data_IF_303395936020
#
_entry.id   IF_303395936020
#
_cell.length_a   1.000
_cell.length_b   1.000
_cell.length_c   1.000
_cell.angle_alpha   90.00
_cell.angle_beta   90.00
_cell.angle_gamma   90.00
#
_symmetry.space_group_name_H-M   'P 1'
#
loop_
_entity.id
_entity.type
_entity.pdbx_description
1 polymer ?
#
# COMPACT_ATOMS: atom_id res chain seq x y z
N UNK A 1 -84.65 -12.59 -34.97
CA UNK A 1 -84.33 -12.96 -33.89
C UNK A 1 -83.01 -13.06 -33.44
N UNK A 2 -82.36 -11.41 -32.41
CA UNK A 2 -81.17 -11.59 -31.81
C UNK A 2 -80.09 -11.11 -32.52
N UNK A 3 -79.77 -9.90 -32.83
CA UNK A 3 -78.35 -9.83 -32.76
C UNK A 3 -77.85 -9.77 -31.08
N UNK A 4 -76.15 -10.28 -30.95
CA UNK A 4 -75.73 -9.12 -30.33
C UNK A 4 -74.13 -9.42 -30.65
N UNK A 5 -73.52 -7.94 -30.63
CA UNK A 5 -72.15 -8.06 -29.71
C UNK A 5 -70.94 -8.52 -30.78
N UNK A 6 -70.19 -7.32 -31.07
CA UNK A 6 -69.53 -6.16 -30.64
C UNK A 6 -68.14 -6.94 -30.10
N UNK A 7 -66.89 -6.80 -30.78
CA UNK A 7 -65.37 -5.93 -29.75
C UNK A 7 -65.08 -5.87 -30.84
N UNK A 8 -64.95 -4.68 -30.63
CA UNK A 8 -63.72 -3.49 -31.28
C UNK A 8 -62.61 -3.80 -31.20
N UNK A 9 -61.40 -4.45 -31.56
CA UNK A 9 -60.04 -4.49 -31.31
C UNK A 9 -58.95 -3.17 -31.43
N UNK A 10 -59.54 -2.26 -30.73
CA UNK A 10 -58.23 -0.91 -30.59
C UNK A 10 -57.22 -1.29 -30.40
N UNK A 11 -56.17 -1.57 -31.22
CA UNK A 11 -54.51 -1.75 -31.02
C UNK A 11 -54.26 -0.30 -30.44
N UNK A 12 -54.23 -0.69 -28.96
CA UNK A 12 -53.34 0.43 -28.32
C UNK A 12 -51.85 0.14 -28.97
N UNK A 13 -51.20 1.23 -29.84
CA UNK A 13 -49.62 1.33 -29.62
C UNK A 13 -48.82 1.41 -28.01
N UNK A 14 -48.45 0.81 -27.80
CA UNK A 14 -47.84 0.94 -26.13
C UNK A 14 -46.06 1.74 -27.08
N UNK A 15 -46.12 3.03 -27.07
CA UNK A 15 -44.78 3.52 -27.22
C UNK A 15 -44.04 3.50 -26.36
N UNK A 16 -43.01 2.49 -26.36
CA UNK A 16 -41.98 2.31 -25.39
C UNK A 16 -40.76 3.44 -25.23
N UNK A 17 -40.84 4.28 -25.28
CA UNK A 17 -39.69 5.68 -24.86
C UNK A 17 -38.43 4.51 -23.91
N UNK A 18 -36.97 4.77 -24.72
CA UNK A 18 -35.98 3.76 -24.18
C UNK A 18 -35.51 4.95 -23.07
N UNK A 19 -35.53 4.84 -21.82
CA UNK A 19 -35.42 4.73 -20.47
C UNK A 19 -33.80 5.17 -20.73
N UNK A 20 -32.96 6.15 -20.90
CA UNK A 20 -32.08 6.89 -21.46
C UNK A 20 -31.17 6.77 -19.75
N UNK A 21 -30.48 5.69 -19.27
CA UNK A 21 -30.16 5.76 -17.96
C UNK A 21 -28.64 6.74 -18.13
N UNK A 22 -28.60 7.98 -17.68
CA UNK A 22 -27.84 8.57 -17.64
C UNK A 22 -27.24 8.25 -17.30
N UNK A 23 -25.70 7.60 -16.77
CA UNK A 23 -24.71 7.40 -16.44
C UNK A 23 -24.10 8.99 -16.27
N UNK A 24 -24.65 9.10 -15.11
CA UNK A 24 -23.59 10.50 -14.02
C UNK A 24 -22.50 10.05 -13.63
N UNK A 25 -21.47 10.12 -14.16
CA UNK A 25 -19.58 9.77 -13.51
C UNK A 25 -20.09 10.67 -12.55
N UNK A 26 -20.20 10.25 -11.56
CA UNK A 26 -19.55 11.28 -10.22
C UNK A 26 -18.28 11.73 -10.30
N UNK A 27 -18.13 12.92 -10.34
CA UNK A 27 -16.90 13.59 -10.19
C UNK A 27 -16.46 13.64 -9.02
N UNK A 28 -15.72 12.67 -8.30
CA UNK A 28 -14.94 12.51 -7.16
C UNK A 28 -14.52 11.11 -6.39
N UNK A 29 -15.09 10.57 -6.92
CA UNK A 29 -14.27 8.71 -6.39
C UNK A 29 -13.18 8.51 -7.36
N UNK A 30 -12.17 9.50 -6.86
CA UNK A 30 -10.86 9.12 -6.75
C UNK A 30 -10.39 7.93 -6.17
N UNK A 31 -10.76 6.59 -6.14
CA UNK A 31 -9.96 5.80 -5.69
C UNK A 31 -8.75 6.01 -5.67
N UNK A 32 -7.68 5.82 -4.62
CA UNK A 32 -6.53 5.73 -4.52
C UNK A 32 -5.79 4.72 -5.56
N UNK A 33 -4.66 5.25 -6.40
CA UNK A 33 -4.19 4.55 -7.28
C UNK A 33 -2.71 4.03 -7.16
N UNK A 34 -2.57 2.68 -6.88
CA UNK A 34 -1.91 2.06 -6.50
C UNK A 34 -0.50 2.02 -7.69
N UNK A 35 0.55 3.03 -7.57
CA UNK A 35 1.29 2.35 -8.94
C UNK A 35 2.41 1.98 -8.51
N UNK A 36 2.26 0.93 -7.54
CA UNK A 36 4.04 0.33 -6.86
C UNK A 36 3.55 -0.10 -5.62
N UNK A 37 3.46 -1.62 -5.76
CA UNK A 37 3.43 -2.25 -4.08
C UNK A 37 3.91 -3.70 -4.68
N UNK A 38 5.17 -3.52 -3.28
CA UNK A 38 6.18 -4.61 -3.42
C UNK A 38 6.16 -5.64 -1.81
N UNK A 39 6.31 -6.91 -2.05
CA UNK A 39 6.31 -8.16 -0.68
C UNK A 39 7.30 -8.18 -0.12
N UNK A 40 7.82 -7.23 0.87
CA UNK A 40 9.01 -7.28 1.11
C UNK A 40 9.48 -8.90 1.78
N UNK A 41 10.74 -9.37 1.68
CA UNK A 41 10.84 -10.78 1.82
C UNK A 41 10.11 -12.03 1.14
N UNK A 42 9.19 -11.91 0.18
CA UNK A 42 7.94 -12.76 -0.58
C UNK A 42 8.08 -13.09 -1.54
N UNK A 43 7.10 -13.65 -1.91
CA UNK A 43 6.57 -14.01 -3.53
C UNK A 43 5.63 -13.05 -3.25
N UNK A 44 4.93 -12.65 -4.66
CA UNK A 44 4.28 -11.87 -5.25
C UNK A 44 2.38 -12.62 -4.66
N UNK A 45 1.66 -11.56 -4.48
CA UNK A 45 0.74 -11.70 -3.68
C UNK A 45 -0.76 -10.23 -4.19
N UNK A 46 -1.96 -10.70 -4.30
CA UNK A 46 -2.84 -9.99 -4.02
C UNK A 46 -3.97 -9.73 -3.33
N UNK A 47 -4.14 -8.59 -2.31
CA UNK A 47 -4.60 -8.50 -1.02
C UNK A 47 -6.14 -8.44 -0.93
N UNK A 48 -6.69 -8.46 0.06
CA UNK A 48 -8.14 -8.30 0.04
C UNK A 48 -8.81 -7.25 -0.66
N UNK A 49 -7.98 -6.24 -0.82
CA UNK A 49 -8.86 -4.77 -1.43
C UNK A 49 -8.19 -5.41 -3.12
N UNK A 50 -7.35 -6.48 -3.74
CA UNK A 50 -7.24 -6.23 -4.83
C UNK A 50 -5.99 -5.70 -5.24
N UNK A 51 -4.80 -4.81 -4.84
CA UNK A 51 -3.62 -4.37 -4.91
C UNK A 51 -2.74 -6.01 -5.04
N UNK A 52 -2.30 -6.23 -6.02
CA UNK A 52 -0.84 -6.58 -6.83
C UNK A 52 0.01 -6.28 -6.22
N UNK A 53 0.96 -6.61 -4.79
CA UNK A 53 2.02 -6.84 -4.27
C UNK A 53 2.66 -7.58 -4.89
N UNK A 54 4.19 -7.46 -5.86
CA UNK A 54 5.13 -7.67 -6.35
C UNK A 54 6.13 -8.59 -5.66
N UNK A 55 6.89 -9.66 -6.44
CA UNK A 55 7.81 -9.94 -5.70
C UNK A 55 8.77 -9.38 -5.27
N UNK A 56 9.21 -9.44 -4.07
CA UNK A 56 10.49 -8.84 -4.01
C UNK A 56 11.60 -8.17 -4.71
N UNK A 57 12.06 -7.38 -4.81
CA UNK A 57 12.89 -7.05 -6.33
C UNK A 57 14.36 -7.13 -5.58
N UNK A 58 14.42 -6.97 -4.19
CA UNK A 58 15.68 -7.59 -3.63
C UNK A 58 15.73 -8.90 -3.36
N UNK A 59 15.24 -10.16 -3.67
CA UNK A 59 15.59 -11.04 -3.50
C UNK A 59 16.71 -11.89 -4.02
N UNK A 60 17.83 -12.79 -3.54
CA UNK A 60 19.22 -13.01 -3.46
C UNK A 60 20.08 -11.53 -3.75
N UNK A 61 19.51 -10.30 -3.39
CA UNK A 61 20.78 -9.31 -3.08
C UNK A 61 20.67 -8.73 -1.66
N UNK A 62 20.13 -8.06 -1.27
CA UNK A 62 20.44 -7.57 -0.10
C UNK A 62 19.54 -7.63 1.01
N UNK A 63 20.29 -7.94 2.03
CA UNK A 63 19.55 -8.36 3.13
C UNK A 63 19.15 -9.56 3.20
N UNK A 64 18.25 -10.38 3.88
CA UNK A 64 17.60 -11.51 4.26
C UNK A 64 16.41 -11.75 3.78
N UNK A 65 15.97 -12.05 3.05
CA UNK A 65 14.14 -12.99 3.51
C UNK A 65 14.21 -13.43 3.83
N UNK A 66 12.99 -13.69 4.67
CA UNK A 66 12.61 -14.69 5.79
C UNK A 66 10.93 -14.52 6.01
N UNK A 67 10.56 -15.65 6.15
CA UNK A 67 9.33 -16.37 5.97
C UNK A 67 8.62 -16.71 7.62
N UNK A 68 9.78 -16.48 8.66
CA UNK A 68 9.69 -16.82 10.04
C UNK A 68 8.38 -16.18 10.51
N UNK A 69 7.20 -15.23 10.20
CA UNK A 69 6.44 -14.77 10.72
C UNK A 69 5.23 -15.91 10.04
N UNK A 70 5.24 -16.89 9.17
CA UNK A 70 4.27 -18.07 8.84
C UNK A 70 3.94 -18.42 10.23
N UNK A 71 4.69 -18.77 10.87
CA UNK A 71 4.11 -19.51 12.77
C UNK A 71 3.28 -18.64 13.03
N UNK A 72 3.10 -17.49 12.83
CA UNK A 72 2.05 -16.75 13.82
C UNK A 72 0.43 -16.58 12.72
N UNK A 73 -0.50 -16.21 13.66
CA UNK A 73 -1.76 -15.42 13.62
C UNK A 73 -1.38 -14.26 13.87
N UNK A 74 -1.55 -13.20 12.81
CA UNK A 74 -0.98 -11.88 12.99
C UNK A 74 -2.02 -11.40 12.97
N UNK A 75 -2.58 -10.41 13.89
CA UNK A 75 -3.62 -9.26 14.82
C UNK A 75 -3.47 -8.46 13.94
N UNK A 76 -4.79 -7.94 13.36
CA UNK A 76 -5.30 -6.39 13.48
C UNK A 76 -5.22 -6.86 11.23
N UNK A 77 -5.21 -8.30 10.65
CA UNK A 77 -5.29 -8.37 9.32
C UNK A 77 -6.35 -8.97 9.00
N UNK A 78 -7.13 -9.21 7.85
CA UNK A 78 -7.79 -10.33 7.00
C UNK A 78 -6.47 -11.91 6.89
N UNK A 79 -7.12 -12.74 6.93
CA UNK A 79 -6.38 -13.74 6.81
C UNK A 79 -5.48 -14.23 5.15
N UNK A 80 -6.32 -13.70 4.21
CA UNK A 80 -5.55 -13.45 3.37
C UNK A 80 -4.74 -12.52 2.99
N UNK A 81 -4.37 -11.31 3.58
CA UNK A 81 -3.77 -10.52 3.87
C UNK A 81 -2.57 -10.76 4.95
N UNK A 82 -2.61 -11.85 5.35
CA UNK A 82 -1.47 -11.85 6.82
C UNK A 82 -0.30 -12.25 6.11
N UNK A 83 -0.36 -12.83 4.45
CA UNK A 83 1.05 -13.10 4.10
C UNK A 83 1.86 -12.21 4.06
N UNK A 84 1.61 -10.69 3.68
CA UNK A 84 2.49 -9.16 3.21
C UNK A 84 2.69 -8.83 4.81
N UNK A 85 2.56 -9.42 6.01
CA UNK A 85 2.97 -9.31 7.38
C UNK A 85 4.04 -10.57 7.99
N UNK A 86 3.43 -11.52 7.12
CA UNK A 86 4.55 -13.34 7.65
C UNK A 86 5.74 -12.94 7.15
N UNK A 87 6.14 -12.50 5.62
CA UNK A 87 7.15 -12.45 5.32
C UNK A 87 8.30 -10.97 5.43
N UNK A 88 9.05 -10.87 5.94
CA UNK A 88 10.08 -9.94 5.82
C UNK A 88 11.42 -9.96 4.96
N UNK A 89 11.77 -8.77 4.71
CA UNK A 89 13.12 -8.42 4.47
C UNK A 89 13.34 -7.66 5.75
N UNK A 90 14.83 -8.28 6.61
CA UNK A 90 15.87 -7.77 6.95
C UNK A 90 17.39 -7.83 6.83
N UNK A 91 17.92 -7.04 7.97
CA UNK A 91 19.34 -6.76 7.31
C UNK A 91 20.16 -5.86 8.77
N UNK A 92 21.30 -6.41 9.00
CA UNK A 92 22.13 -6.28 9.63
C UNK A 92 22.99 -4.67 9.67
N UNK A 93 22.74 -3.85 8.58
CA UNK A 93 23.21 -2.68 8.03
C UNK A 93 21.83 -2.15 7.61
N UNK A 94 22.40 -0.84 7.20
CA UNK A 94 20.80 -0.06 6.00
C UNK A 94 20.93 -0.59 5.10
N UNK A 95 19.65 -0.83 4.22
CA UNK A 95 19.39 -0.88 3.33
C UNK A 95 17.98 -0.38 2.68
N UNK A 96 17.74 -0.29 1.63
CA UNK A 96 16.69 0.55 1.10
C UNK A 96 15.97 -0.59 -0.78
N UNK A 97 14.84 0.39 -0.77
CA UNK A 97 13.92 -0.22 -2.15
C UNK A 97 13.84 1.50 -3.03
N UNK A 98 14.12 1.08 -4.10
CA UNK A 98 13.98 2.19 -5.18
C UNK A 98 12.85 2.02 -5.84
N UNK A 99 11.80 3.02 -5.69
CA UNK A 99 10.65 3.10 -6.34
C UNK A 99 10.27 3.99 -6.90
N UNK A 100 10.03 3.63 -8.12
CA UNK A 100 9.56 4.54 -9.83
C UNK A 100 8.83 5.23 -9.38
N UNK A 101 8.76 6.75 -9.54
CA UNK A 101 8.09 7.51 -9.78
C UNK A 101 8.30 8.60 -10.95
N UNK A 102 7.13 8.66 -12.08
CA UNK A 102 7.31 9.35 -13.24
C UNK A 102 6.27 10.66 -13.36
N UNK A 103 5.14 10.81 -12.39
CA UNK A 103 4.32 12.15 -12.24
C UNK A 103 4.23 12.46 -11.30
N UNK A 104 4.05 13.89 -11.58
CA UNK A 104 3.83 15.17 -10.06
C UNK A 104 2.14 14.71 -9.59
N UNK A 105 2.07 14.75 -8.40
CA UNK A 105 1.14 14.69 -7.76
C UNK A 105 1.29 14.39 -6.09
N UNK A 106 0.07 14.38 -5.68
CA UNK A 106 0.10 13.88 -3.86
C UNK A 106 -0.06 12.30 -3.97
N UNK A 107 1.16 11.99 -3.02
CA UNK A 107 1.33 10.08 -2.77
C UNK A 107 1.37 9.85 -1.36
N UNK A 108 1.07 8.59 -1.03
CA UNK A 108 0.88 8.36 0.26
C UNK A 108 1.80 6.73 0.73
N UNK A 109 3.02 6.54 0.81
CA UNK A 109 3.47 5.59 1.00
C UNK A 109 3.03 4.54 2.05
N UNK A 110 3.16 3.86 1.94
CA UNK A 110 2.49 2.78 3.21
C UNK A 110 3.48 1.62 3.41
N UNK A 111 4.07 1.87 4.60
CA UNK A 111 5.13 0.91 4.84
C UNK A 111 4.33 -0.07 6.37
N UNK A 112 4.50 -1.12 5.42
CA UNK A 112 3.55 -2.45 5.90
C UNK A 112 4.79 -3.45 7.45
N UNK A 113 4.73 -3.36 8.71
CA UNK A 113 5.35 -4.07 9.61
C UNK A 113 4.44 -5.06 10.39
N UNK A 114 5.80 -6.35 10.78
CA UNK A 114 5.37 -6.79 11.93
C UNK A 114 7.02 -7.25 12.31
N UNK A 115 6.85 -6.90 13.83
CA UNK A 115 7.15 -7.95 14.64
C UNK A 115 7.21 -9.53 15.10
N UNK A 116 8.11 -10.36 14.42
CA UNK A 116 8.06 -12.04 14.17
C UNK A 116 8.70 -11.89 14.75
N UNK A 117 10.19 -12.10 15.70
CA UNK A 117 11.07 -12.50 16.04
C UNK A 117 11.32 -12.06 17.48
N UNK A 118 11.81 -10.82 17.57
CA UNK A 118 11.65 -10.31 18.95
C UNK A 118 10.82 -9.87 19.97
N UNK A 119 11.02 -10.14 21.25
CA UNK A 119 9.82 -10.48 22.62
C UNK A 119 9.55 -9.49 23.69
N UNK A 120 10.72 -8.27 23.22
CA UNK A 120 10.89 -7.40 24.40
C UNK A 120 11.02 -5.83 23.37
N UNK A 121 10.30 -4.88 23.87
CA UNK A 121 10.86 -3.39 23.22
C UNK A 121 12.57 -3.38 23.17
N UNK A 122 12.90 -2.15 22.95
CA UNK A 122 14.40 -1.67 22.53
C UNK A 122 15.52 -2.62 22.25
N UNK A 123 15.09 -4.12 21.84
CA UNK A 123 15.63 -4.60 20.32
C UNK A 123 15.69 -5.17 19.39
N UNK A 124 15.03 -4.17 18.73
CA UNK A 124 15.04 -3.28 17.01
C UNK A 124 14.58 -2.20 17.25
N UNK A 125 15.56 -1.65 16.70
CA UNK A 125 14.94 0.29 16.68
C UNK A 125 15.82 0.30 15.44
N UNK A 126 15.19 1.18 14.12
CA UNK A 126 15.16 1.75 13.33
C UNK A 126 14.68 2.98 12.46
N UNK A 127 15.50 4.04 11.86
CA UNK A 127 14.81 4.64 11.05
C UNK A 127 14.50 4.55 9.91
N UNK A 128 13.12 5.20 9.03
CA UNK A 128 12.77 4.92 7.76
C UNK A 128 13.42 6.62 7.33
N UNK A 129 14.37 6.84 6.08
CA UNK A 129 14.82 7.81 5.36
C UNK A 129 14.16 7.53 4.39
N UNK A 130 13.23 8.89 3.43
CA UNK A 130 13.08 8.82 2.22
C UNK A 130 13.67 9.82 1.35
N UNK A 131 14.21 9.76 0.36
CA UNK A 131 14.59 9.98 -0.67
C UNK A 131 16.08 10.82 -0.11
N UNK A 132 17.01 9.88 0.74
CA UNK A 132 18.33 10.64 1.06
C UNK A 132 18.12 11.36 2.12
N UNK A 133 16.91 12.39 2.12
CA UNK A 133 17.08 13.42 3.17
C UNK A 133 16.66 13.50 4.15
N UNK A 134 15.02 12.83 4.19
CA UNK A 134 14.27 13.21 4.99
C UNK A 134 13.50 11.81 5.73
N UNK A 135 14.18 12.35 7.16
CA UNK A 135 13.69 11.24 8.33
C UNK A 135 12.47 11.28 8.75
N UNK A 136 11.53 10.12 7.68
CA UNK A 136 10.17 10.13 7.71
C UNK A 136 9.44 9.51 9.05
N UNK A 137 10.42 8.44 9.33
CA UNK A 137 9.75 7.44 10.63
C UNK A 137 11.42 7.94 11.43
N UNK A 138 10.85 8.08 12.79
CA UNK A 138 11.81 8.15 13.62
C UNK A 138 11.80 7.09 14.82
N UNK A 139 13.28 6.23 15.07
CA UNK A 139 13.33 5.52 16.29
C UNK A 139 12.10 4.47 16.42
N UNK A 140 11.71 3.88 14.99
CA UNK A 140 10.49 2.73 14.72
C UNK A 140 11.01 1.12 15.44
N UNK A 141 10.65 1.32 16.95
CA UNK A 141 10.46 0.01 17.36
C UNK A 141 8.68 -0.75 17.39
N UNK A 142 8.76 -1.43 16.38
CA UNK A 142 7.61 -2.27 15.39
C UNK A 142 7.10 -2.99 17.53
N UNK A 143 7.97 -3.33 17.88
CA UNK A 143 7.47 -4.33 19.25
C UNK A 143 7.36 -3.57 20.12
N UNK A 144 7.21 -2.39 20.21
CA UNK A 144 7.07 -1.48 21.55
C UNK A 144 5.92 -0.73 20.84
N UNK A 145 5.28 -0.40 19.78
CA UNK A 145 4.00 -0.41 18.97
C UNK A 145 2.99 -0.98 19.68
N UNK A 146 2.89 -1.88 18.95
CA UNK A 146 1.70 -3.63 18.85
C UNK A 146 2.08 -4.58 19.38
N UNK A 147 3.57 -4.87 19.71
CA UNK A 147 3.75 -6.31 20.31
C UNK A 147 4.66 -7.34 19.18
N UNK A 148 4.61 -8.67 19.58
CA UNK A 148 4.71 -9.37 18.47
C UNK A 148 3.54 -10.36 17.75
N UNK A 149 3.62 -10.35 16.79
CA UNK A 149 3.00 -11.09 15.88
C UNK A 149 1.29 -9.78 15.37
N UNK A 150 1.68 -8.61 15.33
CA UNK A 150 0.70 -7.97 15.46
C UNK A 150 1.14 -6.93 14.23
N UNK A 151 0.05 -6.35 13.05
CA UNK A 151 0.54 -5.89 12.32
C UNK A 151 0.88 -4.14 12.47
N UNK A 152 1.33 -3.57 11.81
CA UNK A 152 1.55 -2.12 12.28
C UNK A 152 2.17 -1.47 10.52
N UNK A 153 1.11 -0.48 10.85
CA UNK A 153 1.63 0.16 9.23
C UNK A 153 1.83 1.78 9.50
N UNK A 154 2.70 2.34 8.96
CA UNK A 154 3.04 3.65 8.59
C UNK A 154 2.55 4.44 7.40
N UNK A 155 1.59 5.64 7.23
CA UNK A 155 1.68 6.22 6.59
C UNK A 155 2.19 7.30 6.23
N UNK A 156 2.76 7.85 4.95
CA UNK A 156 3.66 8.52 4.89
C UNK A 156 3.57 9.14 3.60
N UNK A 157 2.53 10.65 4.04
CA UNK A 157 2.26 11.52 2.95
C UNK A 157 3.55 12.36 1.85
N UNK A 158 3.69 12.55 0.69
CA UNK A 158 4.75 13.51 0.46
C UNK A 158 4.20 13.92 -0.88
N UNK A 159 4.58 14.88 -1.49
CA UNK A 159 4.33 15.48 -2.88
C UNK A 159 5.45 15.10 -4.09
N UNK A 160 5.25 15.10 -5.09
CA UNK A 160 6.15 15.19 -6.19
C UNK A 160 5.49 16.44 -7.11
N UNK A 161 6.90 16.96 -6.85
CA UNK A 161 6.40 18.07 -7.85
C UNK A 161 7.39 19.05 -9.19
N UNK A 162 7.85 18.90 -10.15
CA UNK A 162 9.11 19.13 -10.85
C UNK A 162 10.23 19.00 -10.94
N UNK A 163 9.67 17.48 -10.67
CA UNK A 163 11.23 16.41 -10.64
C UNK A 163 12.01 16.79 -9.03
N UNK A 164 10.81 16.95 -7.86
CA UNK A 164 11.30 16.81 -6.80
C UNK A 164 10.21 16.39 -5.56
N UNK A 165 10.89 15.83 -4.84
CA UNK A 165 9.88 15.30 -3.21
C UNK A 165 10.22 16.20 -2.32
N UNK A 166 9.09 16.57 -2.30
CA UNK A 166 8.29 17.53 -1.16
C UNK A 166 7.48 16.42 -0.03
N UNK A 167 8.14 16.78 1.55
CA UNK A 167 7.85 15.94 2.60
C UNK A 167 8.13 17.27 3.75
N UNK A 168 7.07 17.74 4.21
CA UNK A 168 6.86 18.38 5.71
C UNK A 168 8.04 19.80 5.08
N UNK A 169 7.50 20.28 3.79
CA UNK A 169 7.25 21.44 3.23
C UNK A 169 9.33 21.67 2.85
N UNK A 170 10.00 20.78 3.26
CA UNK A 170 11.24 20.13 2.74
C UNK A 170 11.36 19.54 1.24
N UNK A 171 12.35 19.76 0.49
CA UNK A 171 12.84 19.56 -0.93
C UNK A 171 13.64 18.41 -0.80
N UNK A 172 14.12 17.84 -1.50
CA UNK A 172 15.13 16.94 -2.56
C UNK A 172 14.86 16.52 -3.53
N UNK A 173 15.59 16.48 -4.26
CA UNK A 173 15.95 16.07 -6.06
C UNK A 173 15.62 14.39 -5.97
N UNK A 174 14.61 14.69 -7.38
CA UNK A 174 14.20 12.91 -7.45
C UNK A 174 15.40 12.54 -8.85
N UNK A 175 15.83 11.66 -8.27
CA UNK A 175 17.25 11.09 -9.49
C UNK A 175 16.27 10.00 -10.19
N UNK A 176 16.67 10.15 -11.37
CA UNK A 176 16.20 9.17 -12.50
C UNK A 176 14.91 8.42 -12.17
N UNK A 177 14.45 9.60 -12.23
CA UNK A 177 12.79 9.00 -11.74
C UNK A 177 12.75 7.96 -10.64
N UNK A 178 12.95 7.89 -9.74
CA UNK A 178 12.72 7.22 -8.48
C UNK A 178 13.47 7.68 -7.37
N UNK A 179 12.51 7.42 -6.11
CA UNK A 179 12.79 7.77 -4.84
C UNK A 179 13.31 6.83 -3.91
N UNK A 180 13.74 6.63 -3.58
CA UNK A 180 14.30 5.81 -2.35
C UNK A 180 14.01 5.74 -1.01
N UNK A 181 13.30 4.52 -0.63
CA UNK A 181 13.21 4.65 0.88
C UNK A 181 14.16 3.62 1.59
N UNK A 182 14.78 3.87 2.72
CA UNK A 182 15.51 3.51 3.62
C UNK A 182 15.31 3.09 4.97
N UNK A 183 16.08 2.17 5.35
CA UNK A 183 15.70 1.39 6.77
C UNK A 183 16.99 2.09 7.39
N UNK A 184 17.44 2.93 8.14
CA UNK A 184 18.63 2.96 8.70
C UNK A 184 18.77 2.28 9.94
N UNK A 185 19.58 1.22 9.93
CA UNK A 185 20.51 1.12 11.23
C UNK A 185 20.57 1.59 12.63
N UNK A 186 20.14 2.50 13.40
CA UNK A 186 20.75 2.93 14.25
C UNK A 186 21.66 2.58 14.99
N UNK A 187 23.17 3.05 15.47
CA UNK A 187 23.87 2.28 16.09
C UNK A 187 24.03 3.40 17.49
N UNK A 188 23.89 2.48 18.62
CA UNK A 188 23.97 3.21 19.75
C UNK A 188 24.97 3.79 20.14
N UNK A 189 24.94 4.77 20.68
CA UNK A 189 26.01 5.68 20.76
C UNK A 189 26.41 7.08 19.87
N UNK A 190 25.61 7.58 18.68
CA UNK A 190 25.78 8.20 17.76
C UNK A 190 24.93 9.05 17.81
N UNK A 191 24.70 9.85 18.41
CA UNK A 191 24.24 11.15 18.83
C UNK A 191 25.28 12.76 19.28
#
# INVERSE_FOLDING_TARGET
>A
MLSPTGNGNSLSTILLLPLLLGVSRIPGSRCLEVIYAINAGGESHTDSYGIHYTKDPLMNKVGTASDYGKQLIIGRVNNVDQILYQTERYHHNTFGYDVPISQDGDYVMILKFCEVYFNSPNMKVFDVVLNGDHTVVTDLDIFERVGRGVAHDEYVPFRVQGGKLIYNDEESDILAGKIRVEFIKLIPGQV
#
